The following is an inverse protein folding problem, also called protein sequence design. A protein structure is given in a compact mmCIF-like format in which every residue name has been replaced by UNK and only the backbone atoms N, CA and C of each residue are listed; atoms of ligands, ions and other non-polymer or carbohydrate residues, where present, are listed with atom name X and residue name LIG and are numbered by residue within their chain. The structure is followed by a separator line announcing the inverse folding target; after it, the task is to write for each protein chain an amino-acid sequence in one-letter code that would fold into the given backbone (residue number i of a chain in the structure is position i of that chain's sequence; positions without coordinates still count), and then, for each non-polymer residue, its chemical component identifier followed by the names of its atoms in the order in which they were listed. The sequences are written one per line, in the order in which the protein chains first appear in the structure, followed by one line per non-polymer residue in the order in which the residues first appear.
data_IF_552712872716
#
_entry.id   IF_552712872716
#
_cell.length_a   1.000
_cell.length_b   1.000
_cell.length_c   1.000
_cell.angle_alpha   90.00
_cell.angle_beta   90.00
_cell.angle_gamma   90.00
#
_symmetry.space_group_name_H-M   'P 1'
#
loop_
_entity.id
_entity.type
_entity.pdbx_description
1 polymer ?
#
# COMPACT_ATOMS: atom_id res chain seq x y z
N UNK A 1 -7.32 -0.10 -15.34
CA UNK A 1 -6.21 -0.89 -14.65
C UNK A 1 -7.27 -1.70 -13.70
N UNK A 2 -6.66 -2.85 -13.25
CA UNK A 2 -7.32 -4.15 -12.93
C UNK A 2 -6.59 -4.12 -11.24
N UNK A 3 -7.01 -3.58 -10.14
CA UNK A 3 -6.25 -3.73 -8.95
C UNK A 3 -6.67 -4.89 -7.98
N UNK A 4 -7.67 -5.94 -8.60
CA UNK A 4 -7.69 -7.19 -8.06
C UNK A 4 -7.81 -7.07 -6.85
N UNK A 5 -8.10 -6.25 -6.47
CA UNK A 5 -8.66 -6.06 -4.78
C UNK A 5 -7.47 -5.97 -3.85
N UNK A 6 -6.71 -5.16 -4.65
CA UNK A 6 -5.07 -5.02 -3.89
C UNK A 6 -5.28 -3.68 -3.53
N UNK A 7 -5.06 -2.99 -2.29
CA UNK A 7 -4.23 -1.59 -1.94
C UNK A 7 -2.89 -1.56 -1.95
N UNK A 8 -2.01 -0.69 -2.73
CA UNK A 8 -0.48 0.13 -2.73
C UNK A 8 -0.38 0.41 -1.46
N UNK A 9 0.73 0.16 -0.80
CA UNK A 9 1.11 1.58 0.08
C UNK A 9 2.47 1.70 -0.41
N UNK A 10 3.28 3.02 -0.86
CA UNK A 10 4.19 3.89 -1.31
C UNK A 10 4.89 4.89 -0.22
N UNK A 11 6.16 4.23 -0.12
CA UNK A 11 6.81 4.68 0.44
C UNK A 11 8.18 5.88 -0.09
N UNK A 12 8.42 6.97 0.53
CA UNK A 12 9.42 7.53 -0.31
C UNK A 12 10.68 7.58 1.16
N UNK A 13 11.55 7.00 0.54
CA UNK A 13 12.90 6.86 1.62
C UNK A 13 13.94 6.34 1.09
N UNK A 14 15.33 7.46 0.96
CA UNK A 14 16.21 7.04 0.90
C UNK A 14 16.48 7.42 -0.33
N UNK A 15 16.15 8.41 -1.35
CA UNK A 15 16.00 8.07 -2.88
C UNK A 15 15.33 7.39 -3.77
N UNK A 16 14.44 6.57 -2.89
CA UNK A 16 13.71 5.42 -3.39
C UNK A 16 11.96 5.43 -3.37
N UNK A 17 11.27 5.14 -4.32
CA UNK A 17 10.05 5.01 -4.12
C UNK A 17 10.09 2.98 -3.50
N UNK A 18 9.36 2.97 -2.01
CA UNK A 18 9.28 1.92 -1.72
C UNK A 18 7.56 1.27 -1.53
N UNK A 19 7.44 0.44 -2.67
CA UNK A 19 6.36 -0.40 -2.87
C UNK A 19 5.67 -1.54 -1.53
N UNK A 20 4.51 -1.31 -1.08
CA UNK A 20 3.80 -2.58 0.06
C UNK A 20 2.82 -2.66 -0.47
N UNK A 21 2.23 -3.80 -0.26
CA UNK A 21 0.87 -4.32 -0.81
C UNK A 21 -0.17 -4.09 0.57
N UNK A 22 -1.26 -4.10 0.96
CA UNK A 22 -2.04 -4.14 1.81
C UNK A 22 -3.02 -5.43 1.01
N UNK A 23 -3.63 -6.55 1.49
CA UNK A 23 -4.27 -7.26 1.16
C UNK A 23 -5.55 -7.01 2.42
N UNK A 24 -6.76 -7.20 1.78
CA UNK A 24 -8.20 -7.65 2.93
C UNK A 24 -8.38 -8.80 2.60
N UNK A 25 -7.83 -9.48 3.50
CA UNK A 25 -8.33 -11.12 3.82
C UNK A 25 -8.98 -11.36 4.43
N UNK A 26 -10.21 -12.29 4.15
CA UNK A 26 -10.94 -12.92 5.00
C UNK A 26 -10.96 -13.84 6.41
N UNK A 27 -10.80 -13.33 7.22
CA UNK A 27 -10.46 -14.12 8.26
C UNK A 27 -11.69 -14.29 9.19
N UNK A 28 -11.44 -15.72 9.40
CA UNK A 28 -12.70 -16.31 9.72
C UNK A 28 -12.95 -15.95 11.27
N UNK A 29 -12.14 -15.82 11.97
CA UNK A 29 -11.86 -15.13 13.41
C UNK A 29 -12.23 -14.04 14.06
N UNK A 30 -12.72 -13.04 12.41
CA UNK A 30 -12.75 -11.60 12.72
C UNK A 30 -14.12 -11.39 11.61
N UNK A 31 -15.47 -12.21 11.60
CA UNK A 31 -15.98 -12.45 10.82
C UNK A 31 -16.77 -10.53 10.27
N UNK A 32 -16.58 -9.93 11.25
CA UNK A 32 -17.23 -8.37 10.35
C UNK A 32 -16.08 -7.61 10.06
N UNK A 33 -14.79 -7.80 10.43
CA UNK A 33 -13.66 -7.35 9.76
C UNK A 33 -13.17 -7.55 9.01
N UNK A 34 -12.54 -7.21 8.09
CA UNK A 34 -11.36 -7.85 6.94
C UNK A 34 -10.08 -6.93 7.23
N UNK A 35 -9.35 -7.13 7.71
CA UNK A 35 -7.75 -6.65 8.32
C UNK A 35 -6.85 -6.60 7.26
N UNK A 36 -6.71 -5.60 6.74
CA UNK A 36 -6.02 -5.51 5.62
C UNK A 36 -3.63 -6.21 6.39
N UNK A 37 -3.60 -6.63 5.65
CA UNK A 37 -2.34 -7.50 5.81
C UNK A 37 -1.14 -6.75 4.98
N UNK A 38 -0.45 -6.10 5.70
CA UNK A 38 0.84 -5.78 5.00
C UNK A 38 1.59 -6.49 4.57
N UNK A 39 1.95 -6.27 3.07
CA UNK A 39 2.66 -7.56 2.73
C UNK A 39 4.69 -6.76 2.88
N UNK A 40 5.46 -7.81 2.54
CA UNK A 40 6.79 -7.80 2.45
C UNK A 40 6.70 -6.41 1.35
N UNK A 41 7.84 -5.61 1.59
CA UNK A 41 8.46 -4.85 0.64
C UNK A 41 8.40 -5.60 -1.00
N UNK A 42 7.59 -5.11 -1.90
CA UNK A 42 7.58 -5.92 -3.40
C UNK A 42 8.69 -5.54 -3.66
N UNK A 43 8.78 -4.37 -4.05
CA UNK A 43 9.56 -3.67 -5.41
C UNK A 43 10.30 -1.99 -4.83
N UNK A 44 11.03 -1.43 -5.04
CA UNK A 44 11.76 -0.01 -5.54
C UNK A 44 12.35 0.14 -6.30
N UNK A 45 11.93 1.38 -6.25
CA UNK A 45 12.41 2.33 -7.49
C UNK A 45 12.68 3.98 -7.51
N UNK A 46 13.71 4.23 -8.17
CA UNK A 46 14.55 5.56 -8.14
C UNK A 46 13.34 6.49 -7.72
N UNK A 47 13.64 7.57 -7.41
CA UNK A 47 12.80 8.76 -6.45
C UNK A 47 12.95 9.80 -8.47
N UNK A 48 13.67 9.82 -8.64
CA UNK A 48 14.03 10.29 -10.09
C UNK A 48 13.22 9.57 -11.47
N UNK A 49 12.68 8.08 -11.19
CA UNK A 49 12.15 7.18 -12.02
C UNK A 49 11.48 8.16 -13.07
N UNK A 50 10.44 8.00 -14.49
CA UNK A 50 9.87 8.74 -15.01
C UNK A 50 8.02 8.18 -14.82
N UNK A 51 7.70 8.73 -15.11
CA UNK A 51 6.18 7.91 -15.01
C UNK A 51 5.62 7.15 -15.82
N UNK A 52 6.41 6.50 -16.54
CA UNK A 52 6.13 4.99 -17.41
C UNK A 52 6.72 4.28 -16.11
N UNK A 53 7.76 4.56 -15.67
CA UNK A 53 8.69 3.48 -14.64
C UNK A 53 8.10 3.59 -13.35
N UNK A 54 6.83 4.17 -12.89
CA UNK A 54 6.05 4.69 -11.91
C UNK A 54 4.99 3.96 -12.25
N UNK A 55 4.22 3.61 -13.21
CA UNK A 55 3.24 2.96 -13.98
C UNK A 55 3.83 1.54 -14.30
N UNK A 56 4.53 1.39 -14.59
CA UNK A 56 5.36 -0.15 -14.40
C UNK A 56 5.51 -0.71 -12.98
N UNK A 57 5.96 -0.12 -12.04
CA UNK A 57 6.16 -0.42 -10.99
C UNK A 57 5.04 -0.60 -10.18
N UNK A 58 3.87 -0.19 -10.30
CA UNK A 58 2.92 0.13 -9.92
C UNK A 58 1.38 -1.22 -10.62
N UNK A 59 2.21 -1.56 -11.57
CA UNK A 59 1.34 -2.73 -12.76
C UNK A 59 2.02 -3.83 -12.01
N UNK A 60 3.32 -3.93 -11.79
CA UNK A 60 3.94 -5.32 -11.50
C UNK A 60 3.70 -5.59 -9.67
N UNK A 61 3.69 -4.53 -9.01
CA UNK A 61 3.54 -4.36 -7.78
C UNK A 61 2.05 -5.17 -7.33
N UNK A 62 1.04 -4.46 -8.13
CA UNK A 62 -0.67 -5.62 -7.85
C UNK A 62 -0.21 -7.17 -8.73
N UNK A 63 0.72 -7.15 -9.88
CA UNK A 63 0.27 -8.56 -9.98
C UNK A 63 1.10 -9.49 -9.11
N UNK A 64 2.43 -9.08 -8.33
CA UNK A 64 3.17 -9.74 -7.58
C UNK A 64 2.30 -9.87 -6.42
N UNK A 65 1.82 -9.07 -5.90
CA UNK A 65 0.78 -9.10 -4.66
C UNK A 65 -0.19 -9.80 -5.06
N UNK A 66 -1.09 -10.12 -5.97
CA UNK A 66 -1.89 -11.03 -6.53
C UNK A 66 -1.76 -12.50 -6.45
N UNK A 67 -0.67 -12.40 -6.58
CA UNK A 67 0.12 -14.09 -7.26
C UNK A 67 0.41 -14.58 -5.83
N UNK A 68 1.36 -13.97 -5.20
CA UNK A 68 1.05 -14.04 -3.39
C UNK A 68 -0.09 -14.29 -2.17
N UNK A 69 -1.31 -13.64 -3.01
CA UNK A 69 -2.22 -13.79 -2.04
C UNK A 69 -2.79 -15.20 -1.12
N UNK A 70 -2.64 -15.92 -1.66
CA UNK A 70 -2.83 -16.80 -0.59
C UNK A 70 -1.91 -17.36 0.43
N UNK A 71 -0.53 -17.31 -0.27
CA UNK A 71 0.83 -17.40 0.84
C UNK A 71 0.61 -16.01 2.07
N UNK A 72 0.22 -14.63 1.42
CA UNK A 72 0.02 -13.66 2.47
C UNK A 72 -1.22 -14.28 3.24
N UNK A 73 -2.63 -14.50 2.59
CA UNK A 73 -3.34 -14.99 3.82
C UNK A 73 -3.04 -16.30 4.83
N UNK A 74 -2.43 -17.18 4.21
CA UNK A 74 -1.81 -18.14 4.96
C UNK A 74 -1.08 -17.89 6.11
N UNK A 75 -0.33 -16.96 6.15
CA UNK A 75 0.71 -16.55 6.99
C UNK A 75 -0.09 -15.94 7.61
N UNK A 76 -1.42 -15.08 7.42
CA UNK A 76 -1.99 -13.98 8.38
C UNK A 76 -3.00 -14.43 9.30
N UNK A 77 -3.99 -15.72 9.12
CA UNK A 77 -3.95 -16.87 9.84
C UNK A 77 -3.77 -17.10 11.13
N UNK A 78 -2.27 -16.85 11.03
CA UNK A 78 -1.41 -17.18 11.84
C UNK A 78 -1.28 -16.30 13.01
N UNK A 79 -1.64 -15.48 12.82
CA UNK A 79 -1.24 -14.07 13.68
C UNK A 79 -2.47 -13.48 14.48
N UNK A 80 -2.34 -13.03 15.21
CA UNK A 80 -3.40 -12.43 16.18
C UNK A 80 -3.31 -11.51 15.73
N UNK A 81 -4.57 -10.87 15.62
CA UNK A 81 -5.13 -9.35 15.55
C UNK A 81 -4.55 -8.29 15.70
N UNK A 82 -3.71 -8.08 17.42
CA UNK A 82 -2.80 -7.22 17.76
C UNK A 82 -1.59 -7.40 17.39
N UNK A 83 -0.79 -8.26 16.86
CA UNK A 83 0.12 -8.46 16.25
C UNK A 83 0.27 -7.66 14.95
N UNK A 84 -0.70 -7.63 14.00
CA UNK A 84 -0.91 -6.95 12.53
C UNK A 84 -0.10 -5.25 12.48
N UNK A 85 -0.20 -4.82 13.45
CA UNK A 85 0.06 -3.56 13.40
C UNK A 85 1.73 -3.48 13.80
N UNK A 86 1.88 -4.26 14.66
CA UNK A 86 3.47 -4.45 15.09
C UNK A 86 4.27 -5.51 13.77
N UNK A 87 3.69 -6.07 13.62
CA UNK A 87 4.35 -6.83 12.30
C UNK A 87 4.49 -6.13 11.47
N UNK A 88 3.60 -4.65 11.08
CA UNK A 88 3.47 -3.81 9.79
C UNK A 88 4.68 -2.93 9.80
N UNK A 89 4.55 -2.51 11.49
CA UNK A 89 6.08 -1.68 11.46
C UNK A 89 7.11 -2.42 11.59
N UNK A 90 7.72 -3.82 11.58
CA UNK A 90 8.74 -4.24 11.82
C UNK A 90 9.02 -4.73 10.24
N UNK A 91 8.07 -4.86 9.41
CA UNK A 91 8.31 -4.82 8.33
C UNK A 91 8.78 -3.34 7.21
N UNK A 92 8.49 -2.22 7.55
CA UNK A 92 8.91 -1.23 7.55
C UNK A 92 9.96 -0.56 8.14
N UNK A 93 10.80 -1.43 9.71
CA UNK A 93 12.12 -1.13 9.88
C UNK A 93 12.96 -1.70 8.91
N UNK A 94 12.77 -3.13 9.02
CA UNK A 94 13.41 -3.88 7.91
C UNK A 94 13.95 -3.21 7.08
N UNK A 95 13.20 -2.20 6.43
CA UNK A 95 13.89 -1.46 5.31
C UNK A 95 14.52 -0.27 5.44
N UNK A 96 14.48 0.33 6.82
CA UNK A 96 15.52 1.44 7.39
C UNK A 96 13.92 2.24 7.16
N UNK A 97 12.85 1.94 7.27
CA UNK A 97 11.59 3.41 7.62
C UNK A 97 11.43 3.22 9.27
N UNK A 98 11.74 4.21 9.90
CA UNK A 98 11.53 4.05 11.65
C UNK A 98 10.16 4.72 11.49
N UNK A 99 9.08 3.33 11.93
CA UNK A 99 7.75 3.76 12.18
C UNK A 99 7.59 2.76 13.64
N UNK A 100 6.71 3.14 14.83
CA UNK A 100 6.34 2.47 15.76
C UNK A 100 4.69 3.26 15.96
N UNK A 101 4.13 2.44 17.17
CA UNK A 101 2.88 3.11 17.73
C UNK A 101 2.52 4.50 17.62
N UNK A 102 4.28 4.92 18.22
CA UNK A 102 4.08 6.38 19.09
C UNK A 102 4.67 7.33 17.90
N UNK A 103 4.98 6.87 17.16
CA UNK A 103 5.65 7.59 15.82
C UNK A 103 5.33 7.36 14.24
N UNK A 104 4.53 8.43 13.94
CA UNK A 104 4.63 7.89 12.29
C UNK A 104 5.68 8.41 11.53
N UNK A 105 5.41 7.46 10.66
CA UNK A 105 6.94 7.52 9.22
C UNK A 105 6.82 9.00 8.99
N UNK A 106 8.16 9.50 9.37
CA UNK A 106 8.41 11.33 8.79
C UNK A 106 8.06 11.11 7.58
N UNK A 107 7.77 12.23 6.65
CA UNK A 107 7.80 11.57 5.71
C UNK A 107 6.66 11.57 4.88
N UNK A 108 5.83 10.66 5.38
CA UNK A 108 4.51 9.73 5.51
C UNK A 108 4.56 9.66 4.01
N UNK A 109 3.42 8.58 3.56
CA UNK A 109 3.19 7.56 2.60
C UNK A 109 2.06 7.72 1.84
N UNK A 110 2.04 7.37 0.59
CA UNK A 110 0.85 7.12 -0.21
C UNK A 110 -0.19 6.06 -0.39
N UNK A 111 -1.61 5.77 0.10
CA UNK A 111 -2.24 4.78 -0.49
C UNK A 111 -2.93 4.83 -1.22
N UNK A 112 -2.85 3.66 -2.13
CA UNK A 112 -3.88 3.88 -3.21
C UNK A 112 -4.85 2.79 -3.26
N UNK A 113 -6.57 2.77 -3.15
CA UNK A 113 -7.47 2.07 -2.30
C UNK A 113 -8.51 1.81 -3.25
N UNK A 114 -8.34 0.84 -4.32
CA UNK A 114 -9.49 0.88 -5.13
C UNK A 114 -10.90 0.42 -4.58
N UNK A 115 -11.66 1.25 -4.69
CA UNK A 115 -13.55 0.40 -4.17
C UNK A 115 -14.28 0.51 -5.52
N UNK A 116 -14.54 -0.83 -5.65
CA UNK A 116 -15.14 -1.30 -6.80
C UNK A 116 -16.20 -1.69 -6.86
N UNK A 117 -16.99 -1.10 -5.07
CA UNK A 117 -18.60 -0.93 -4.99
C UNK A 117 -18.75 0.56 -5.37
N UNK A 118 -18.31 1.86 -4.83
CA UNK A 118 -18.47 2.69 -4.99
C UNK A 118 -17.48 3.24 -6.76
N UNK A 119 -17.15 2.47 -7.50
CA UNK A 119 -16.29 2.76 -8.77
C UNK A 119 -15.01 4.09 -9.03
N UNK A 120 -14.76 4.04 -7.51
CA UNK A 120 -13.83 5.12 -7.43
C UNK A 120 -12.18 4.13 -6.80
N UNK A 121 -11.16 5.16 -6.97
CA UNK A 121 -10.05 4.82 -6.74
C UNK A 121 -9.93 6.02 -5.65
N UNK A 122 -9.18 5.65 -4.45
CA UNK A 122 -8.95 6.73 -3.34
C UNK A 122 -7.45 6.56 -3.19
N UNK A 123 -6.87 7.60 -3.74
CA UNK A 123 -5.52 8.18 -2.71
C UNK A 123 -5.29 8.82 -1.91
N UNK A 124 -4.64 8.25 -0.86
CA UNK A 124 -4.72 8.93 0.94
C UNK A 124 -3.42 9.46 0.36
N UNK A 125 -2.80 10.31 0.72
CA UNK A 125 -1.22 11.15 1.34
C UNK A 125 -1.82 10.90 2.96
N UNK A 126 -0.97 10.21 3.53
CA UNK A 126 -1.11 10.21 5.14
C UNK A 126 0.06 10.88 5.70
N UNK A 127 -0.14 11.90 6.15
CA UNK A 127 1.10 13.06 6.71
C UNK A 127 1.33 12.68 7.93
N UNK A 128 0.47 12.06 9.22
CA UNK A 128 -0.01 11.41 10.07
C UNK A 128 -1.02 10.88 10.78
N UNK A 129 -1.06 10.34 12.03
CA UNK A 129 -2.31 9.43 12.39
C UNK A 129 -3.49 9.85 12.31
N UNK A 130 -3.81 11.65 12.26
CA UNK A 130 -4.59 12.41 12.79
C UNK A 130 -4.79 13.33 11.20
N UNK A 131 -3.67 13.25 10.07
CA UNK A 131 -3.73 14.13 8.89
C UNK A 131 -3.58 13.40 8.13
N UNK A 132 -4.62 13.49 6.82
CA UNK A 132 -4.37 13.04 5.61
C UNK A 132 -5.04 13.40 4.15
N UNK A 133 -4.83 13.85 3.37
CA UNK A 133 -5.38 14.47 2.43
C UNK A 133 -5.86 13.28 1.09
N UNK A 134 -7.23 13.38 0.57
CA UNK A 134 -7.86 12.16 -0.20
C UNK A 134 -7.96 13.14 -1.35
N UNK A 135 -7.73 12.32 -2.12
CA UNK A 135 -8.04 12.67 -3.82
C UNK A 135 -8.88 11.60 -4.33
N UNK A 136 -10.29 11.70 -4.89
CA UNK A 136 -11.13 10.46 -5.33
C UNK A 136 -10.47 10.43 -7.16
N UNK A 137 -10.76 9.59 -7.41
CA UNK A 137 -10.54 9.50 -9.21
C UNK A 137 -11.46 7.90 -9.29
N UNK A 138 -12.19 8.13 -10.83
CA UNK A 138 -12.69 6.83 -11.41
C UNK A 138 -12.09 5.94 -11.65
N UNK A 139 -12.81 4.83 -11.24
CA UNK A 139 -12.09 3.11 -10.82
C UNK A 139 -11.18 2.92 -12.44
N UNK A 140 -11.37 3.67 -13.60
CA UNK A 140 -11.22 3.40 -15.08
C UNK A 140 -10.12 4.51 -15.06
N UNK A 141 -9.55 5.24 -14.05
CA UNK A 141 -8.84 6.19 -14.43
C UNK A 141 -6.96 5.45 -14.94
N UNK A 142 -6.12 6.02 -15.62
CA UNK A 142 -5.10 5.45 -16.08
C UNK A 142 -4.18 5.14 -15.55
N UNK A 143 -3.18 4.45 -15.63
CA UNK A 143 -2.31 4.32 -14.23
C UNK A 143 -1.18 5.42 -14.22
N UNK A 144 -1.33 6.37 -15.55
CA UNK A 144 0.00 7.43 -15.76
C UNK A 144 -0.81 8.37 -14.65
N UNK A 145 -2.32 8.98 -15.25
CA UNK A 145 -2.54 9.57 -14.05
C UNK A 145 -2.10 9.67 -12.96
N UNK A 146 -2.57 8.44 -12.11
CA UNK A 146 -1.94 7.95 -11.07
C UNK A 146 -0.88 8.39 -10.64
N UNK A 147 0.50 7.53 -11.31
CA UNK A 147 1.76 7.78 -11.34
C UNK A 147 1.83 9.72 -10.91
N UNK A 148 1.29 10.07 -11.89
CA UNK A 148 1.56 11.67 -11.76
C UNK A 148 1.28 12.13 -10.17
N UNK A 149 0.56 12.17 -9.78
CA UNK A 149 -0.22 12.32 -8.80
C UNK A 149 1.02 11.58 -7.34
N UNK A 150 1.30 10.75 -7.51
CA UNK A 150 2.41 10.01 -6.66
C UNK A 150 3.53 10.58 -6.92
N UNK A 151 4.29 11.04 -7.71
CA UNK A 151 5.56 11.93 -7.87
C UNK A 151 5.01 13.35 -7.69
N UNK A 152 3.82 13.91 -7.93
CA UNK A 152 3.90 15.34 -7.27
C UNK A 152 3.39 15.46 -6.32
N UNK A 153 3.15 14.34 -5.01
CA UNK A 153 2.38 14.80 -3.73
C UNK A 153 3.44 13.62 -2.81
N UNK A 154 4.26 13.05 -3.26
CA UNK A 154 5.39 12.08 -2.66
C UNK A 154 6.69 12.64 -3.24
#
# INVERSE_FOLDING_TARGET
MDFKNCNLEIYKYNGKYIFFGDLKIYVEMYKDMSPGVFSEPILAIKEDCSIEEMSEAILKSIEILHENKDKIAEESNKIKYGDLLSLRFKKLNKVGIRASKKKVVEGGHISVIPSFEDNIIYILKVESESSYEEIELPIDTPVEKISEIIKSEL
#
